data_IF_370619947268
#
_entry.id   IF_370619947268
#
_cell.length_a   1.000
_cell.length_b   1.000
_cell.length_c   1.000
_cell.angle_alpha   90.00
_cell.angle_beta   90.00
_cell.angle_gamma   90.00
#
_symmetry.space_group_name_H-M   'P 1'
#
loop_
_entity.id
_entity.type
_entity.pdbx_description
1 polymer ?
#
# COMPACT_ATOMS: atom_id res chain seq x y z
N UNK A 1 -1.85 -6.30 -10.07
CA UNK A 1 -1.74 -7.03 -11.00
C UNK A 1 -0.37 -7.95 -11.01
N UNK A 2 -0.92 -9.64 -11.14
CA UNK A 2 0.10 -10.57 -10.85
C UNK A 2 -0.03 -11.45 -9.73
N UNK A 3 -1.12 -10.96 -8.40
CA UNK A 3 -0.76 -11.96 -7.19
C UNK A 3 -1.10 -13.56 -8.15
N UNK A 4 -1.85 -13.72 -9.22
CA UNK A 4 -1.73 -15.33 -9.47
C UNK A 4 0.17 -16.00 -9.94
N UNK A 5 0.38 -14.80 -10.25
CA UNK A 5 1.71 -15.28 -11.28
C UNK A 5 2.94 -14.96 -10.17
N UNK A 6 2.99 -14.87 -9.08
CA UNK A 6 3.92 -14.45 -8.31
C UNK A 6 3.41 -15.60 -7.40
N UNK A 7 2.84 -16.27 -6.88
CA UNK A 7 2.38 -17.70 -6.41
C UNK A 7 3.17 -18.94 -7.25
N UNK A 8 3.48 -18.52 -8.29
CA UNK A 8 4.86 -19.53 -8.87
C UNK A 8 6.04 -19.32 -8.91
N UNK A 9 6.31 -17.78 -7.58
CA UNK A 9 7.36 -18.17 -7.60
C UNK A 9 7.95 -18.08 -5.98
N UNK A 10 7.19 -18.69 -5.27
CA UNK A 10 7.08 -19.23 -3.88
C UNK A 10 8.12 -20.59 -3.96
N UNK A 11 8.06 -20.97 -5.18
CA UNK A 11 9.34 -22.28 -4.78
C UNK A 11 10.64 -21.98 -5.15
N UNK A 12 11.70 -21.94 -3.77
CA UNK A 12 12.87 -21.89 -4.18
C UNK A 12 14.06 -21.07 -4.62
N UNK A 13 14.08 -20.34 -3.79
CA UNK A 13 15.31 -19.56 -3.52
C UNK A 13 16.15 -19.86 -2.81
N UNK A 14 16.59 -21.39 -2.98
CA UNK A 14 17.84 -22.24 -2.61
C UNK A 14 19.18 -21.13 -2.96
N UNK A 15 19.39 -20.25 -2.93
CA UNK A 15 20.79 -19.89 -2.72
C UNK A 15 21.66 -21.12 -2.79
N UNK A 16 22.15 -21.56 -3.76
CA UNK A 16 23.30 -22.19 -3.90
C UNK A 16 24.71 -21.60 -2.69
N UNK A 17 24.48 -21.92 -1.68
CA UNK A 17 25.49 -21.30 -0.56
C UNK A 17 26.17 -23.01 -0.35
N UNK A 18 27.40 -22.92 -0.94
CA UNK A 18 27.48 -24.34 -0.41
C UNK A 18 27.39 -24.84 1.19
N UNK A 19 27.21 -26.36 1.04
CA UNK A 19 28.17 -26.58 2.72
C UNK A 19 27.91 -26.17 3.84
N UNK A 20 26.74 -26.62 4.29
CA UNK A 20 25.94 -26.15 6.02
C UNK A 20 24.86 -26.73 6.27
N UNK A 21 24.29 -27.92 6.58
CA UNK A 21 22.97 -28.12 7.09
C UNK A 21 22.61 -27.19 8.05
N UNK A 22 23.84 -26.68 8.86
CA UNK A 22 23.83 -26.04 10.58
C UNK A 22 23.38 -24.32 10.46
N UNK A 23 23.68 -23.99 9.40
CA UNK A 23 23.23 -22.74 8.55
C UNK A 23 22.19 -22.47 8.37
N UNK A 24 21.60 -23.09 7.19
CA UNK A 24 20.19 -23.32 6.72
C UNK A 24 19.18 -23.56 8.19
N UNK A 25 19.26 -24.06 8.95
CA UNK A 25 18.55 -24.39 10.42
C UNK A 25 18.40 -23.18 11.19
N UNK A 26 20.02 -22.31 11.25
CA UNK A 26 19.54 -21.40 11.87
C UNK A 26 18.87 -20.01 11.30
N UNK A 27 18.75 -20.45 10.17
CA UNK A 27 18.20 -19.53 9.27
C UNK A 27 16.65 -19.52 9.44
N UNK A 28 16.38 -20.33 9.01
CA UNK A 28 15.25 -20.90 9.08
C UNK A 28 14.44 -20.73 10.36
N UNK A 29 15.47 -20.85 11.89
CA UNK A 29 14.85 -20.66 13.09
C UNK A 29 14.43 -18.86 13.29
N UNK A 30 15.40 -18.22 12.37
CA UNK A 30 15.59 -16.52 12.57
C UNK A 30 14.20 -16.33 11.80
N UNK A 31 14.01 -16.85 10.71
CA UNK A 31 13.00 -16.56 9.68
C UNK A 31 11.62 -16.83 10.70
N UNK A 32 11.65 -17.81 11.18
CA UNK A 32 10.33 -18.65 12.46
C UNK A 32 9.87 -17.67 13.35
N UNK A 33 11.60 -17.00 14.17
CA UNK A 33 11.13 -16.06 15.38
C UNK A 33 10.74 -14.58 15.10
N UNK A 34 11.28 -14.22 13.50
CA UNK A 34 10.77 -12.48 12.95
C UNK A 34 9.26 -13.08 12.62
N UNK A 35 8.79 -13.62 11.56
CA UNK A 35 7.31 -14.26 11.90
C UNK A 35 6.39 -14.27 12.71
N UNK A 36 7.08 -14.96 14.12
CA UNK A 36 6.32 -14.89 15.15
C UNK A 36 6.06 -13.75 15.64
N UNK A 37 7.24 -12.88 15.91
CA UNK A 37 7.53 -11.58 16.48
C UNK A 37 6.24 -10.58 15.81
N UNK A 38 6.27 -10.78 14.51
CA UNK A 38 5.61 -9.61 13.68
C UNK A 38 4.37 -10.14 13.50
N UNK A 39 3.72 -11.42 14.06
CA UNK A 39 2.43 -11.74 13.90
C UNK A 39 1.94 -10.93 15.46
N UNK A 40 2.69 -11.21 16.54
CA UNK A 40 2.26 -10.78 17.84
C UNK A 40 2.36 -9.72 18.06
N UNK A 41 3.12 -8.28 17.02
CA UNK A 41 3.14 -7.13 17.10
C UNK A 41 1.67 -6.46 16.36
N UNK A 42 1.41 -7.34 15.27
CA UNK A 42 0.05 -6.73 14.56
C UNK A 42 -1.29 -6.93 15.66
N UNK A 43 -1.05 -8.24 15.90
CA UNK A 43 -2.28 -8.40 17.24
C UNK A 43 -2.21 -7.17 18.29
N UNK A 44 -0.84 -6.91 18.96
CA UNK A 44 -0.97 -6.36 19.77
C UNK A 44 -1.55 -4.57 20.11
N UNK A 45 -0.99 -4.30 18.34
CA UNK A 45 -1.42 -2.73 18.04
C UNK A 45 -2.84 -2.96 17.89
N UNK A 46 -3.62 -4.28 16.81
CA UNK A 46 -4.79 -4.45 16.53
C UNK A 46 -5.95 -4.13 17.97
N UNK A 47 -5.20 -4.49 19.09
CA UNK A 47 -5.47 -4.69 20.88
C UNK A 47 -5.16 -3.42 21.81
N UNK A 48 -3.95 -2.57 21.08
CA UNK A 48 -3.73 -1.23 21.70
C UNK A 48 -4.79 -0.53 22.05
N UNK A 49 -5.24 0.04 23.29
CA UNK A 49 -6.50 0.95 23.72
C UNK A 49 -6.43 2.17 22.80
N UNK A 50 -5.24 2.77 22.80
CA UNK A 50 -5.32 3.93 21.93
C UNK A 50 -5.74 3.85 20.63
N UNK A 51 -4.98 2.86 19.74
CA UNK A 51 -5.22 2.06 18.75
C UNK A 51 -6.77 1.81 18.05
N UNK A 52 -7.29 1.12 18.95
CA UNK A 52 -8.66 1.03 18.78
C UNK A 52 -9.54 2.03 19.16
N UNK A 53 -8.98 3.61 19.87
CA UNK A 53 -9.57 4.66 20.44
C UNK A 53 -9.99 5.47 18.90
N UNK A 54 -8.63 5.36 18.50
CA UNK A 54 -8.04 6.20 16.74
C UNK A 54 -9.06 5.17 16.01
N UNK A 55 -9.07 4.46 15.71
CA UNK A 55 -9.76 3.96 14.76
C UNK A 55 -11.55 3.94 15.11
N UNK A 56 -12.21 3.75 16.01
CA UNK A 56 -13.20 4.29 16.56
C UNK A 56 -13.53 5.68 15.74
N UNK A 57 -12.72 6.43 16.28
CA UNK A 57 -13.05 7.71 15.89
C UNK A 57 -12.82 7.98 14.15
N UNK A 58 -12.08 7.34 13.85
CA UNK A 58 -11.65 7.02 12.41
C UNK A 58 -12.99 6.67 11.61
N UNK A 59 -13.62 5.48 11.90
CA UNK A 59 -15.10 5.22 11.26
C UNK A 59 -15.98 6.32 11.28
N UNK A 60 -15.91 7.11 12.77
CA UNK A 60 -17.23 8.10 12.47
C UNK A 60 -16.78 9.45 11.42
N UNK A 61 -15.68 9.32 10.90
CA UNK A 61 -15.34 10.44 9.55
C UNK A 61 -15.89 10.21 8.33
N UNK A 62 -16.89 11.04 7.78
CA UNK A 62 -17.72 10.98 6.79
C UNK A 62 -16.46 10.47 5.22
N UNK A 63 -16.47 9.96 4.87
CA UNK A 63 -15.90 9.30 3.63
C UNK A 63 -15.56 10.68 2.48
N UNK A 64 -14.63 11.15 2.10
CA UNK A 64 -14.49 12.40 1.60
C UNK A 64 -14.48 12.05 -0.25
N UNK A 65 -15.45 12.48 -0.73
CA UNK A 65 -15.28 11.96 -2.07
C UNK A 65 -14.41 12.89 -3.25
N UNK A 66 -14.07 12.93 -3.36
CA UNK A 66 -12.75 13.80 -4.17
C UNK A 66 -12.86 13.88 -5.54
N UNK A 67 -13.47 15.24 -5.77
CA UNK A 67 -13.53 15.33 -7.70
C UNK A 67 -13.06 16.85 -8.07
N UNK A 68 -13.00 16.58 -9.12
CA UNK A 68 -12.20 18.60 -9.90
C UNK A 68 -13.60 18.73 -10.37
N UNK A 69 -14.25 19.88 -10.00
CA UNK A 69 -15.13 21.05 -10.39
C UNK A 69 -14.35 22.13 -10.95
N UNK A 70 -15.30 22.38 -12.43
CA UNK A 70 -15.00 23.23 -13.23
C UNK A 70 -15.29 24.74 -12.42
N UNK A 71 -15.74 25.05 -11.35
CA UNK A 71 -16.33 25.85 -10.51
C UNK A 71 -15.77 26.22 -9.40
N UNK A 72 -14.64 25.70 -9.19
CA UNK A 72 -13.91 25.95 -7.85
C UNK A 72 -12.44 25.80 -8.20
N UNK A 73 -11.88 27.23 -7.38
CA UNK A 73 -10.27 27.18 -7.25
C UNK A 73 -10.01 25.57 -6.43
N UNK A 74 -9.03 24.58 -7.60
CA UNK A 74 -9.44 23.81 -7.39
C UNK A 74 -8.07 23.63 -6.15
N UNK A 75 -8.19 22.11 -4.97
CA UNK A 75 -7.51 22.28 -4.14
C UNK A 75 -6.33 21.45 -4.37
N UNK A 76 -5.22 21.67 -4.69
CA UNK A 76 -3.55 21.49 -5.39
C UNK A 76 -3.79 19.75 -4.64
N UNK A 77 -3.71 18.80 -5.36
CA UNK A 77 -4.23 17.57 -4.61
C UNK A 77 -2.70 16.49 -5.23
N UNK A 78 -2.45 15.52 -4.98
CA UNK A 78 -1.66 14.56 -5.25
C UNK A 78 -2.05 13.10 -5.22
N UNK A 79 -2.70 12.69 -6.12
CA UNK A 79 -2.94 11.14 -6.14
C UNK A 79 -1.99 10.36 -6.01
N UNK A 80 -2.10 9.22 -5.30
CA UNK A 80 -0.54 8.06 -5.38
C UNK A 80 -1.70 6.48 -5.82
N UNK A 81 -1.36 5.94 -6.82
CA UNK A 81 -1.48 4.47 -6.98
C UNK A 81 -1.00 3.76 -6.25
N UNK A 82 -1.37 2.33 -6.83
CA UNK A 82 -0.76 1.37 -6.11
C UNK A 82 0.54 1.22 -6.23
N UNK A 83 2.01 0.81 -5.43
CA UNK A 83 3.00 0.87 -5.38
C UNK A 83 3.54 1.87 -5.79
N UNK A 84 3.01 2.97 -6.08
CA UNK A 84 3.78 4.29 -6.00
C UNK A 84 3.66 4.97 -4.30
N UNK A 85 4.74 6.09 -4.75
CA UNK A 85 4.78 7.42 -2.95
C UNK A 85 5.37 8.16 -4.11
N UNK A 86 4.70 9.35 -2.85
CA UNK A 86 5.13 10.62 -3.05
C UNK A 86 5.05 11.57 -1.92
N UNK A 87 6.14 12.09 -1.76
CA UNK A 87 6.46 13.07 -0.47
C UNK A 87 5.52 14.41 -0.93
N UNK A 88 5.02 15.16 -0.24
CA UNK A 88 4.70 16.30 -0.38
C UNK A 88 4.71 17.71 0.66
N UNK A 89 5.15 18.56 0.04
CA UNK A 89 5.66 19.20 1.06
C UNK A 89 4.23 20.27 1.17
N UNK A 90 3.54 21.00 2.16
CA UNK A 90 2.23 21.63 2.58
C UNK A 90 2.27 22.60 2.07
N UNK A 91 3.22 23.28 1.96
CA UNK A 91 3.33 24.64 0.95
C UNK A 91 3.06 24.75 -0.18
N UNK A 92 3.06 23.37 -0.94
CA UNK A 92 2.71 22.73 -2.58
C UNK A 92 1.27 22.35 -2.59
N UNK A 93 1.14 21.57 -2.01
CA UNK A 93 -0.63 20.56 -1.93
C UNK A 93 -0.71 20.61 -0.77
N UNK A 94 -2.08 20.57 -1.16
CA UNK A 94 -3.22 20.63 -0.07
C UNK A 94 -3.45 19.50 0.53
N UNK A 95 -3.55 18.26 -0.71
CA UNK A 95 -4.07 16.94 -0.65
C UNK A 95 -3.18 15.81 -1.05
N UNK A 96 -3.14 15.05 -0.25
CA UNK A 96 -2.27 13.70 -0.89
C UNK A 96 -3.08 12.44 -0.64
N UNK A 97 -3.20 11.53 -1.05
CA UNK A 97 -4.12 10.19 -1.03
C UNK A 97 -4.17 9.35 -2.15
N UNK A 98 -4.44 8.16 -1.81
CA UNK A 98 -4.96 6.83 -2.64
C UNK A 98 -6.12 6.29 -2.28
N UNK A 99 -6.77 5.76 -3.26
CA UNK A 99 -7.52 4.68 -2.86
C UNK A 99 -7.56 3.25 -3.87
N UNK A 100 -8.55 2.48 -4.41
CA UNK A 100 -8.91 1.36 -4.50
C UNK A 100 -8.03 0.58 -3.86
N UNK A 101 -7.55 0.60 -2.18
CA UNK A 101 -6.90 -0.64 -1.35
C UNK A 101 -8.07 -1.52 -1.20
N UNK A 102 -7.83 -2.38 -1.75
CA UNK A 102 -9.06 -3.80 -0.88
C UNK A 102 -8.03 -4.53 -0.19
N UNK A 103 -7.19 -5.80 -0.74
CA UNK A 103 -6.22 -6.10 0.54
C UNK A 103 -4.14 -5.47 0.49
N UNK A 104 -4.49 -4.13 -0.24
CA UNK A 104 -3.23 -3.46 -0.23
C UNK A 104 -3.63 -2.59 1.28
N UNK A 105 -2.25 -1.70 1.34
CA UNK A 105 -2.86 -0.59 2.55
C UNK A 105 -1.76 0.46 1.89
N UNK A 106 -2.98 1.93 2.44
CA UNK A 106 -2.20 2.92 2.24
C UNK A 106 -1.44 3.55 3.49
N UNK A 107 -0.24 4.19 3.16
CA UNK A 107 0.38 4.03 4.25
C UNK A 107 0.59 5.73 4.39
N UNK A 108 0.82 6.32 5.55
CA UNK A 108 0.92 8.02 5.36
C UNK A 108 2.17 8.16 6.49
N UNK A 109 3.24 8.48 6.23
CA UNK A 109 4.44 8.92 7.32
C UNK A 109 4.92 10.24 7.23
N UNK A 110 3.96 10.94 8.17
CA UNK A 110 4.45 12.55 8.15
C UNK A 110 5.51 12.88 9.26
N UNK A 111 6.38 14.04 8.78
CA UNK A 111 7.55 14.48 10.04
C UNK A 111 6.57 16.32 10.37
N UNK A 112 5.96 15.78 11.78
CA UNK A 112 5.53 17.15 12.61
C UNK A 112 5.46 18.27 12.61
N UNK A 113 6.90 18.31 12.68
CA UNK A 113 7.77 19.60 12.60
C UNK A 113 7.96 20.55 11.68
N UNK A 114 8.08 19.84 10.41
CA UNK A 114 8.30 20.28 8.86
C UNK A 114 7.22 20.30 8.60
N UNK A 115 6.01 19.25 8.86
CA UNK A 115 4.61 19.43 7.84
C UNK A 115 5.18 18.21 6.67
N UNK A 116 6.08 18.11 6.16
CA UNK A 116 6.04 16.84 5.38
C UNK A 116 5.83 15.88 5.13
N UNK A 117 5.13 15.37 4.30
CA UNK A 117 4.02 13.98 4.48
C UNK A 117 4.18 13.42 2.81
N UNK A 118 4.35 12.18 3.88
CA UNK A 118 4.49 10.90 2.49
C UNK A 118 3.57 10.17 2.22
N UNK A 119 3.13 9.88 1.21
CA UNK A 119 1.71 9.09 1.00
C UNK A 119 2.37 7.83 0.08
N UNK A 120 1.78 6.75 0.37
CA UNK A 120 2.49 5.36 -0.48
C UNK A 120 1.04 3.95 -0.35
N UNK A 121 1.22 3.58 -1.10
CA UNK A 121 0.16 2.48 -1.52
C UNK A 121 0.95 1.13 -1.87
N UNK A 122 1.19 0.28 -0.23
CA UNK A 122 1.78 -0.47 -0.30
C UNK A 122 1.01 -2.34 -1.01
N UNK A 123 1.30 -2.59 -1.57
CA UNK A 123 0.43 -4.13 -2.36
C UNK A 123 1.19 -5.46 -1.53
N UNK A 124 2.26 -5.48 -1.35
CA UNK A 124 2.61 -6.86 -1.27
C UNK A 124 4.11 -6.69 0.00
N UNK A 125 4.50 -7.78 0.67
CA UNK A 125 5.28 -7.19 1.65
C UNK A 125 6.92 -6.92 0.99
N UNK A 126 6.78 -7.53 -0.71
CA UNK A 126 8.18 -7.16 -1.15
C UNK A 126 8.69 -6.15 -0.98
N UNK A 127 7.75 -4.71 -1.31
CA UNK A 127 8.14 -3.17 -1.60
C UNK A 127 8.15 -2.93 -0.14
N UNK A 128 8.08 -3.37 0.94
CA UNK A 128 7.65 -2.79 2.46
C UNK A 128 9.10 -2.17 2.48
N UNK A 129 10.18 -2.56 2.94
CA UNK A 129 11.31 -2.69 2.90
C UNK A 129 11.97 -1.37 2.67
N UNK A 130 12.48 -1.75 1.15
CA UNK A 130 13.15 -0.42 0.40
C UNK A 130 11.90 0.78 0.05
N UNK A 131 10.62 0.36 0.58
CA UNK A 131 9.66 1.45 0.01
C UNK A 131 9.48 2.63 1.24
N UNK A 132 9.46 1.74 2.59
CA UNK A 132 9.83 2.69 3.79
C UNK A 132 11.13 3.58 3.89
N UNK A 133 12.42 2.52 3.92
CA UNK A 133 13.60 3.43 3.63
C UNK A 133 13.26 4.77 2.49
N UNK A 134 12.44 4.73 1.18
CA UNK A 134 12.22 5.90 0.36
C UNK A 134 11.82 6.66 0.86
N UNK A 135 10.40 6.43 1.95
CA UNK A 135 9.80 7.60 2.13
C UNK A 135 10.62 7.96 3.07
N UNK A 136 11.28 7.73 4.06
CA UNK A 136 11.93 8.34 5.25
C UNK A 136 13.07 9.18 4.45
N UNK A 137 13.70 8.34 3.36
CA UNK A 137 15.24 9.49 2.74
C UNK A 137 14.06 10.54 2.43
N UNK A 138 12.86 11.20 2.19
CA UNK A 138 12.32 12.42 2.01
C UNK A 138 11.34 13.12 2.67
N UNK A 139 11.25 12.40 3.99
CA UNK A 139 10.35 13.16 4.87
C UNK A 139 11.58 13.58 6.37
N UNK A 140 12.33 12.65 6.42
CA UNK A 140 13.57 13.46 8.05
C UNK A 140 14.52 14.01 7.31
N UNK A 141 14.25 14.81 8.53
CA UNK A 141 15.63 15.89 8.32
C UNK A 141 17.05 14.85 8.71
N UNK A 142 17.76 15.26 8.03
CA UNK A 142 18.90 13.90 8.12
C UNK A 142 19.58 14.89 9.65
N UNK A 143 19.63 15.60 10.03
CA UNK A 143 20.61 16.39 11.07
C UNK A 143 19.79 16.13 12.65
N UNK A 144 18.91 15.42 12.28
CA UNK A 144 18.19 15.11 13.77
C UNK A 144 17.07 13.83 13.68
N UNK A 145 17.75 12.81 14.33
CA UNK A 145 17.34 11.46 14.56
C UNK A 145 16.85 11.09 15.76
N UNK A 146 16.48 12.13 16.26
CA UNK A 146 15.25 12.17 17.45
C UNK A 146 13.48 12.47 17.05
N UNK A 147 13.42 13.03 15.79
CA UNK A 147 12.52 12.91 15.51
C UNK A 147 11.53 12.24 15.70
N UNK A 148 10.21 11.64 15.84
CA UNK A 148 9.52 11.04 16.33
C UNK A 148 8.46 11.37 14.90
N UNK A 149 7.98 10.41 14.01
CA UNK A 149 7.31 10.69 12.82
C UNK A 149 6.12 9.82 13.18
N UNK A 150 4.72 10.56 12.34
CA UNK A 150 3.36 10.05 12.83
C UNK A 150 3.19 8.81 11.84
N UNK A 151 2.71 8.15 11.87
CA UNK A 151 2.30 6.77 11.11
C UNK A 151 1.09 6.57 10.94
N UNK A 152 0.11 6.46 9.76
CA UNK A 152 -1.58 6.02 9.88
C UNK A 152 -1.07 4.98 8.37
N UNK A 153 -1.96 3.95 9.01
CA UNK A 153 -2.55 2.60 8.04
C UNK A 153 -3.97 2.61 8.02
N UNK A 154 -4.64 2.69 6.33
CA UNK A 154 -5.51 2.49 6.14
C UNK A 154 -5.51 1.20 4.92
N UNK A 155 -6.60 0.36 5.69
CA UNK A 155 -6.78 -0.50 3.67
C UNK A 155 -6.50 -2.20 4.54
N UNK A 156 -6.17 -3.10 3.77
CA UNK A 156 -6.23 -3.99 4.18
C UNK A 156 -8.13 -4.74 4.93
N UNK A 157 -7.84 -5.69 5.53
CA UNK A 157 -9.39 -6.39 5.27
C UNK A 157 -9.03 -7.63 5.72
N UNK A 158 -9.71 -8.74 6.37
CA UNK A 158 -9.57 -10.39 6.75
C UNK A 158 -10.36 -10.81 5.35
N UNK A 159 -9.55 -10.55 4.71
CA UNK A 159 -8.88 -11.34 3.01
C UNK A 159 -9.43 -13.07 3.19
N UNK A 160 -8.83 -13.96 4.19
CA UNK A 160 -8.79 -15.47 4.38
C UNK A 160 -9.38 -15.35 5.61
N UNK A 161 -10.26 -16.76 5.43
CA UNK A 161 -10.88 -17.02 6.76
C UNK A 161 -9.31 -17.33 7.97
N UNK A 162 -10.07 -17.34 9.12
CA UNK A 162 -9.45 -17.42 10.44
C UNK A 162 -9.12 -18.62 10.41
N UNK A 163 -8.32 -19.24 9.91
CA UNK A 163 -7.69 -20.60 10.45
C UNK A 163 -6.25 -20.81 11.55
N UNK A 164 -6.45 -21.39 12.46
CA UNK A 164 -5.36 -21.41 13.30
C UNK A 164 -4.65 -21.72 12.64
N UNK A 165 -3.09 -21.10 12.83
CA UNK A 165 -1.80 -21.94 12.46
C UNK A 165 -1.50 -21.24 11.11
N UNK A 166 -2.07 -20.41 10.33
CA UNK A 166 -1.65 -19.87 8.37
C UNK A 166 -1.64 -18.77 8.85
N UNK A 167 -0.89 -17.72 7.97
CA UNK A 167 -0.94 -16.58 7.58
C UNK A 167 -1.19 -17.09 5.97
N UNK A 168 -2.66 -17.22 6.11
CA UNK A 168 -3.58 -17.10 4.76
C UNK A 168 -3.76 -15.51 3.98
N UNK A 169 -4.19 -15.40 3.09
CA UNK A 169 -5.03 -13.42 2.65
C UNK A 169 -3.30 -13.26 2.00
N UNK A 170 -3.52 -12.08 1.86
CA UNK A 170 -2.74 -11.11 1.57
C UNK A 170 -2.99 -9.94 2.54
N UNK A 171 -3.70 -9.74 3.42
CA UNK A 171 -3.75 -8.31 4.10
C UNK A 171 -2.86 -8.59 5.41
N UNK A 172 -2.99 -9.41 5.77
CA UNK A 172 -1.96 -9.84 7.04
C UNK A 172 -0.98 -10.10 6.69
N UNK A 173 0.11 -10.56 6.26
CA UNK A 173 1.21 -10.75 5.62
C UNK A 173 2.10 -9.50 5.44
N UNK A 174 1.13 -8.70 4.48
CA UNK A 174 1.14 -7.48 4.50
C UNK A 174 1.69 -6.16 5.42
N UNK A 175 0.44 -6.33 6.45
CA UNK A 175 0.80 -5.70 7.81
C UNK A 175 1.80 -6.26 8.61
N UNK A 176 1.91 -7.61 8.76
CA UNK A 176 3.59 -8.19 9.35
C UNK A 176 4.16 -7.09 9.40
N UNK A 177 4.73 -6.90 7.18
CA UNK A 177 5.92 -6.93 7.72
C UNK A 177 5.97 -5.25 7.11
N UNK A 178 4.80 -4.41 7.51
CA UNK A 178 5.11 -3.06 7.64
C UNK A 178 5.44 -2.93 9.30
N UNK A 179 4.54 -3.53 10.18
CA UNK A 179 5.06 -3.66 11.30
C UNK A 179 6.50 -3.97 12.01
N UNK A 180 6.91 -4.58 11.63
CA UNK A 180 8.55 -5.85 11.27
C UNK A 180 8.95 -4.47 11.22
N UNK A 181 9.10 -3.62 9.53
CA UNK A 181 10.37 -2.86 9.34
C UNK A 181 10.05 -1.80 10.06
N UNK A 182 9.32 -0.97 10.35
CA UNK A 182 9.04 -0.19 11.49
C UNK A 182 9.47 -0.26 12.42
N UNK A 183 9.43 -1.33 13.43
CA UNK A 183 9.73 -1.73 14.34
C UNK A 183 11.86 -1.88 14.41
N UNK A 184 12.25 -2.71 13.06
CA UNK A 184 13.36 -2.54 13.14
C UNK A 184 14.33 -1.80 12.93
N UNK A 185 13.42 -0.58 12.26
CA UNK A 185 13.89 1.35 11.43
C UNK A 185 14.97 1.62 12.85
N UNK A 186 15.46 2.12 12.23
CA UNK A 186 16.78 3.63 13.00
C UNK A 186 15.97 4.40 13.11
N UNK A 187 14.88 5.09 12.41
CA UNK A 187 13.93 5.81 12.67
C UNK A 187 12.63 5.50 13.84
N UNK A 188 12.46 6.52 14.50
CA UNK A 188 11.16 6.57 15.60
C UNK A 188 10.02 6.72 15.03
N UNK A 189 9.00 6.02 14.95
CA UNK A 189 7.57 5.94 14.85
C UNK A 189 6.49 5.96 15.76
N UNK A 190 5.33 6.84 15.46
CA UNK A 190 4.31 6.70 16.97
C UNK A 190 3.04 6.55 15.54
N UNK A 191 2.71 5.29 15.78
CA UNK A 191 1.47 4.78 14.70
C UNK A 191 0.67 5.45 15.50
N UNK A 192 -0.51 6.13 14.99
CA UNK A 192 -1.51 7.15 15.42
C UNK A 192 -3.20 6.72 14.34
N UNK A 193 -2.78 6.05 13.80
CA UNK A 193 -3.84 5.27 13.43
C UNK A 193 -3.58 3.98 12.52
N UNK A 194 -4.21 2.79 13.03
CA UNK A 194 -3.81 1.30 12.33
C UNK A 194 -5.46 1.02 12.09
N UNK A 195 -5.96 1.41 11.05
CA UNK A 195 -7.63 1.23 10.44
C UNK A 195 -7.19 -0.10 9.34
N UNK A 196 -6.19 -1.23 9.22
CA UNK A 196 -6.79 -2.33 8.82
C UNK A 196 -6.89 -4.21 9.93
N UNK A 197 -7.25 -4.55 8.53
CA UNK A 197 -7.44 -6.24 9.12
C UNK A 197 -9.01 -6.01 9.65
N UNK A 198 -9.07 -6.43 10.96
CA UNK A 198 -10.08 -6.56 11.37
C UNK A 198 -11.17 -5.32 12.11
N UNK A 199 -10.20 -3.90 12.05
CA UNK A 199 -11.11 -2.83 12.64
C UNK A 199 -11.46 -2.09 10.66
N UNK A 200 -10.69 -2.56 9.49
CA UNK A 200 -10.73 -1.83 8.46
C UNK A 200 -11.93 -3.07 7.85
N UNK A 201 -12.74 -4.23 8.76
CA UNK A 201 -13.22 -5.43 8.03
C UNK A 201 -14.97 -5.31 7.93
N UNK A 202 -15.94 -5.04 6.90
CA UNK A 202 -16.97 -5.76 7.35
C UNK A 202 -17.31 -6.74 6.71
N UNK A 203 -18.95 -7.42 7.11
CA UNK A 203 -19.38 -8.63 6.65
C UNK A 203 -20.30 -8.08 6.40
N UNK A 204 -21.24 -9.06 4.90
CA UNK A 204 -22.06 -9.29 4.63
C UNK A 204 -23.17 -10.30 4.86
N UNK A 205 -24.27 -10.01 4.87
CA UNK A 205 -25.25 -11.61 5.41
C UNK A 205 -25.19 -13.01 5.59
N UNK A 206 -23.80 -13.18 3.98
CA UNK A 206 -23.51 -14.74 4.01
C UNK A 206 -22.05 -14.72 4.71
N UNK A 207 -21.54 -13.85 5.36
CA UNK A 207 -20.01 -13.60 5.88
C UNK A 207 -18.85 -13.54 5.24
N UNK A 208 -19.35 -13.06 4.25
CA UNK A 208 -17.98 -12.25 3.41
C UNK A 208 -17.76 -11.25 4.09
N UNK A 209 -15.88 -10.91 3.87
CA UNK A 209 -15.57 -9.82 4.40
C UNK A 209 -15.50 -9.27 3.07
N UNK A 210 -15.14 -7.57 3.31
CA UNK A 210 -15.01 -6.39 2.80
C UNK A 210 -14.05 -5.46 3.56
N UNK A 211 -13.23 -4.58 2.66
CA UNK A 211 -12.63 -3.18 3.49
C UNK A 211 -14.14 -2.42 3.85
N UNK A 212 -14.14 -1.95 5.17
CA UNK A 212 -14.66 -0.75 5.55
C UNK A 212 -14.33 0.10 4.36
N UNK A 213 -13.12 0.97 4.14
CA UNK A 213 -12.72 2.00 3.57
C UNK A 213 -11.24 1.23 2.47
N UNK A 214 -11.44 2.04 1.05
CA UNK A 214 -10.74 1.33 0.25
C UNK A 214 -9.77 2.46 0.04
N UNK A 215 -9.41 3.76 0.69
CA UNK A 215 -8.99 4.66 0.79
C UNK A 215 -8.54 5.81 1.83
N UNK A 216 -7.30 6.51 1.59
CA UNK A 216 -7.61 7.79 2.87
C UNK A 216 -6.83 9.26 1.94
N UNK A 217 -6.99 9.87 2.28
CA UNK A 217 -6.62 11.41 1.88
C UNK A 217 -5.81 12.29 3.18
N UNK A 218 -4.64 13.04 2.88
CA UNK A 218 -4.63 13.36 4.27
C UNK A 218 -4.22 15.39 3.85
N UNK A 219 -5.10 16.04 4.33
CA UNK A 219 -4.75 17.51 4.47
C UNK A 219 -3.81 17.96 5.21
N UNK A 220 -2.53 18.38 4.17
CA UNK A 220 -1.14 18.50 4.19
C UNK A 220 -1.04 19.23 5.44
N UNK A 221 -1.96 20.93 5.23
CA UNK A 221 -1.77 21.80 6.52
C UNK A 221 -1.51 21.23 7.80
N UNK A 222 -2.64 20.56 8.05
CA UNK A 222 -3.05 20.16 9.41
C UNK A 222 -2.14 18.89 9.76
N UNK A 223 -2.64 17.93 8.87
CA UNK A 223 -2.06 16.56 9.02
C UNK A 223 -3.09 15.59 9.19
N UNK A 224 -4.91 16.23 9.01
CA UNK A 224 -5.50 15.35 9.41
C UNK A 224 -5.45 14.32 8.18
N UNK A 225 -6.09 12.89 8.64
CA UNK A 225 -6.14 11.78 8.07
C UNK A 225 -7.09 11.52 7.42
N UNK A 226 -8.07 11.62 6.60
CA UNK A 226 -9.46 11.11 6.47
C UNK A 226 -9.46 10.02 5.83
N UNK A 227 -10.79 9.18 5.86
CA UNK A 227 -11.10 8.52 4.50
C UNK A 227 -11.30 8.97 3.43
N UNK A 228 -10.98 8.66 2.53
CA UNK A 228 -11.53 9.11 1.26
C UNK A 228 -11.56 7.97 -0.19
N UNK A 229 -12.28 8.47 -1.05
CA UNK A 229 -12.11 7.95 -2.85
C UNK A 229 -12.23 9.28 -3.82
N UNK A 230 -11.73 8.72 -4.82
CA UNK A 230 -10.73 9.74 -5.43
C UNK A 230 -11.67 8.98 -6.95
N UNK A 231 -12.36 10.18 -7.68
CA UNK A 231 -13.01 10.31 -9.01
C UNK A 231 -12.04 10.23 -10.13
N UNK A 232 -12.52 9.15 -10.97
CA UNK A 232 -11.46 9.68 -12.27
C UNK A 232 -10.80 10.85 -12.91
N UNK A 233 -11.33 11.79 -12.50
CA UNK A 233 -10.96 13.22 -12.62
C UNK A 233 -9.72 13.54 -11.81
N UNK A 234 -9.74 12.94 -10.40
CA UNK A 234 -8.80 13.41 -9.92
C UNK A 234 -7.75 12.91 -9.67
N UNK A 235 -7.52 11.12 -10.38
CA UNK A 235 -6.50 10.18 -10.33
C UNK A 235 -5.70 10.84 -11.29
N UNK A 236 -5.22 12.33 -11.44
CA UNK A 236 -4.54 12.71 -12.44
C UNK A 236 -3.20 12.46 -11.78
N UNK A 237 -2.04 13.06 -13.11
CA UNK A 237 -2.03 13.18 -14.54
C UNK A 237 -1.99 11.16 -15.02
N UNK A 238 -2.33 11.09 -16.19
CA UNK A 238 -1.91 10.06 -16.86
C UNK A 238 -2.25 9.03 -16.11
N UNK A 239 -3.35 8.75 -15.19
CA UNK A 239 -3.88 7.14 -14.76
C UNK A 239 -3.56 6.18 -15.65
N UNK A 240 -3.92 5.82 -17.15
CA UNK A 240 -3.19 4.93 -17.71
C UNK A 240 -1.84 4.45 -17.87
N UNK A 241 -1.17 5.91 -18.21
CA UNK A 241 0.29 5.34 -18.22
C UNK A 241 0.60 5.02 -17.03
N UNK A 242 0.76 5.56 -15.58
CA UNK A 242 0.44 5.02 -14.74
C UNK A 242 0.33 3.64 -14.05
N UNK A 243 -0.73 3.44 -14.15
CA UNK A 243 -1.30 1.84 -14.36
C UNK A 243 -0.43 0.77 -15.49
N UNK A 244 0.07 1.05 -16.16
CA UNK A 244 0.89 0.45 -17.43
C UNK A 244 2.11 0.55 -16.48
N UNK A 245 2.65 1.25 -16.40
CA UNK A 245 4.06 1.68 -15.35
C UNK A 245 3.96 0.88 -14.21
N UNK A 246 3.25 0.46 -13.35
CA UNK A 246 2.64 -0.45 -12.43
C UNK A 246 2.77 -1.92 -12.92
N UNK A 247 2.31 -2.66 -14.00
CA UNK A 247 2.08 -3.59 -14.85
C UNK A 247 3.76 -4.05 -15.09
N UNK A 248 4.02 -3.14 -15.45
CA UNK A 248 5.71 -3.32 -16.65
C UNK A 248 6.58 -3.34 -15.72
N UNK A 249 6.26 -2.76 -13.74
CA UNK A 249 7.37 -3.07 -13.02
C UNK A 249 7.16 -4.13 -12.50
N UNK A 250 6.32 -5.40 -12.34
CA UNK A 250 6.68 -6.76 -11.79
C UNK A 250 7.63 -7.39 -12.51
N UNK A 251 7.94 -6.52 -13.97
CA UNK A 251 8.58 -7.89 -14.91
C UNK A 251 10.68 -6.88 -15.08
N UNK A 252 10.55 -5.56 -14.44
CA UNK A 252 11.83 -4.75 -14.19
C UNK A 252 12.66 -5.22 -13.32
N UNK A 253 13.69 -6.00 -12.89
CA UNK A 253 14.67 -6.46 -12.27
C UNK A 253 15.00 -4.92 -11.35
N UNK A 254 14.95 -3.91 -11.62
CA UNK A 254 15.79 -2.48 -11.28
C UNK A 254 14.70 -1.79 -10.21
N UNK A 255 13.47 -2.34 -10.41
CA UNK A 255 12.32 -2.10 -9.68
C UNK A 255 11.73 -2.96 -8.90
N UNK A 256 12.40 -4.15 -8.70
CA UNK A 256 12.67 -5.06 -7.25
C UNK A 256 12.12 -4.88 -6.46
N UNK A 257 11.35 -4.33 -5.37
CA UNK A 257 11.42 -4.51 -4.04
C UNK A 257 10.93 -3.22 -3.76
N UNK A 258 11.13 -2.22 -5.06
CA UNK A 258 10.70 -0.81 -4.72
C UNK A 258 9.32 -0.37 -5.01
N UNK A 259 9.22 0.95 -4.26
CA UNK A 259 8.01 1.62 -4.75
C UNK A 259 8.28 2.78 -6.07
N UNK A 260 7.34 2.45 -6.46
CA UNK A 260 7.45 3.89 -7.75
C UNK A 260 7.33 4.79 -7.35
N UNK A 261 8.59 5.91 -7.47
CA UNK A 261 8.37 7.32 -7.22
C UNK A 261 7.92 8.08 -8.44
N UNK A 262 7.07 9.21 -7.94
CA UNK A 262 5.47 9.68 -9.00
C UNK A 262 5.98 10.98 -8.92
N UNK A 263 6.07 11.73 -7.90
CA UNK A 263 6.06 13.35 -7.59
C UNK A 263 7.07 13.61 -7.07
N UNK A 264 7.80 14.72 -7.59
CA UNK A 264 9.36 15.15 -7.71
C UNK A 264 8.94 16.75 -6.37
N UNK A 265 8.88 16.93 -5.11
CA UNK A 265 8.64 17.97 -4.21
C UNK A 265 9.33 18.99 -4.48
N UNK A 266 10.72 18.70 -4.96
CA UNK A 266 11.61 20.15 -4.88
C UNK A 266 11.03 21.01 -6.28
N UNK A 267 10.59 20.21 -7.37
CA UNK A 267 10.08 20.89 -8.82
C UNK A 267 8.60 21.38 -8.37
N UNK A 268 7.96 20.53 -7.68
CA UNK A 268 6.75 20.84 -7.50
C UNK A 268 6.01 19.85 -8.87
N UNK A 269 5.99 18.88 -9.24
CA UNK A 269 6.06 18.43 -10.81
C UNK A 269 5.37 16.53 -10.31
N UNK A 270 4.43 16.14 -11.00
CA UNK A 270 4.93 14.69 -11.39
C UNK A 270 5.82 14.22 -12.43
N UNK A 271 6.28 13.28 -11.91
CA UNK A 271 7.64 12.65 -12.61
C UNK A 271 7.14 11.33 -13.02
N UNK A 272 6.67 11.12 -14.12
CA UNK A 272 6.62 9.37 -14.74
C UNK A 272 7.86 9.05 -15.58
N UNK A 273 8.92 8.38 -14.79
CA UNK A 273 9.90 7.78 -15.16
C UNK A 273 9.71 7.00 -16.92
N UNK A 274 10.43 6.96 -17.82
CA UNK A 274 10.39 6.10 -18.74
C UNK A 274 10.73 4.94 -18.22
N UNK A 275 9.59 3.51 -18.61
CA UNK A 275 9.59 2.46 -18.50
C UNK A 275 9.42 1.60 -19.52
N UNK A 276 9.94 0.45 -19.79
CA UNK A 276 9.55 -0.59 -20.85
C UNK A 276 8.40 -1.71 -20.43
N UNK A 277 7.87 -2.33 -21.37
CA UNK A 277 7.30 -3.66 -21.30
C UNK A 277 8.10 -5.21 -21.52
N UNK A 278 7.78 -5.76 -21.37
CA UNK A 278 8.00 -7.11 -22.49
C UNK A 278 6.96 -7.58 -23.03
N UNK A 279 7.18 -8.11 -24.09
CA UNK A 279 6.56 -9.37 -24.75
C UNK A 279 5.40 -10.28 -24.26
N UNK A 280 6.02 -10.24 -22.98
CA UNK A 280 4.49 -11.32 -21.97
C UNK A 280 3.73 -10.47 -21.90
N UNK A 281 4.22 -9.49 -21.21
CA UNK A 281 3.05 -8.55 -20.74
C UNK A 281 2.12 -8.16 -21.59
N UNK A 282 2.51 -8.04 -23.25
CA UNK A 282 1.88 -7.72 -24.36
C UNK A 282 0.92 -9.02 -24.92
N UNK A 283 1.72 -9.96 -24.64
CA UNK A 283 0.23 -11.26 -24.99
C UNK A 283 -0.56 -11.79 -23.73
N UNK A 284 -0.38 -10.84 -22.50
CA UNK A 284 -1.00 -11.22 -21.42
C UNK A 284 -2.03 -10.25 -21.78
N UNK A 285 -1.92 -8.88 -21.89
CA UNK A 285 -3.27 -7.84 -22.82
C UNK A 285 -3.69 -8.49 -23.30
N UNK A 286 -3.46 -9.25 -24.92
CA UNK A 286 -3.93 -9.25 -25.67
C UNK A 286 -4.93 -10.75 -25.05
N UNK A 287 -4.75 -11.44 -24.23
CA UNK A 287 -5.10 -12.82 -23.54
C UNK A 287 -6.44 -12.41 -22.91
N UNK A 288 -6.21 -11.62 -22.29
CA UNK A 288 -7.37 -10.63 -21.54
C UNK A 288 -8.41 -10.10 -21.96
N UNK A 289 -8.06 -9.12 -23.31
CA UNK A 289 -8.74 -8.99 -24.40
C UNK A 289 -10.20 -9.84 -24.88
N UNK A 290 -9.93 -10.65 -24.71
CA UNK A 290 -10.86 -11.84 -24.74
C UNK A 290 -11.51 -12.54 -24.00
N UNK A 291 -11.13 -12.62 -22.38
CA UNK A 291 -12.07 -12.38 -21.82
C UNK A 291 -13.24 -11.77 -21.06
N UNK A 292 -13.92 -12.98 -20.75
CA UNK A 292 -15.34 -12.33 -20.04
C UNK A 292 -15.01 -11.41 -18.32
N UNK A 293 -15.81 -10.49 -18.28
CA UNK A 293 -15.62 -9.81 -16.59
C UNK A 293 -15.32 -10.61 -15.39
N UNK A 294 -16.36 -11.69 -15.37
CA UNK A 294 -15.83 -12.65 -14.04
C UNK A 294 -14.40 -13.50 -14.30
N UNK A 295 -14.04 -13.82 -15.28
CA UNK A 295 -12.54 -14.27 -15.83
C UNK A 295 -11.70 -13.18 -15.66
N UNK A 296 -11.33 -11.74 -16.08
CA UNK A 296 -10.47 -10.91 -15.80
C UNK A 296 -10.44 -10.64 -14.50
N UNK A 297 -11.55 -10.31 -14.19
CA UNK A 297 -11.76 -10.46 -12.18
C UNK A 297 -10.93 -11.57 -11.09
N UNK A 298 -11.21 -12.68 -11.57
CA UNK A 298 -10.71 -13.63 -10.65
C UNK A 298 -9.24 -14.03 -11.49
N UNK A 299 -8.91 -13.54 -12.41
CA UNK A 299 -7.51 -13.97 -12.61
C UNK A 299 -6.12 -12.75 -12.30
N UNK A 300 -7.22 -11.40 -11.92
CA UNK A 300 -6.13 -10.02 -12.06
C UNK A 300 -6.62 -9.50 -10.48
N UNK A 301 -7.30 -10.05 -9.86
CA UNK A 301 -7.40 -9.73 -8.31
C UNK A 301 -7.12 -10.38 -7.34
N UNK A 302 -6.76 -10.06 -6.25
CA UNK A 302 -6.49 -10.51 -4.89
C UNK A 302 -7.61 -10.89 -3.74
N UNK A 303 -9.13 -9.99 -4.46
CA UNK A 303 -10.38 -10.23 -3.34
C UNK A 303 -11.19 -9.87 -4.54
N UNK A 304 -11.73 -11.20 -5.27
CA UNK A 304 -12.43 -10.88 -6.12
C UNK A 304 -13.81 -10.16 -6.48
N UNK A 305 -14.20 -10.40 -4.94
CA UNK A 305 -15.74 -9.84 -4.17
C UNK A 305 -15.57 -8.85 -3.93
N UNK A 306 -14.09 -8.26 -3.43
CA UNK A 306 -14.16 -6.80 -2.77
C UNK A 306 -13.47 -5.46 -3.77
N UNK A 307 -13.63 -6.24 -5.19
CA UNK A 307 -12.75 -4.73 -5.78
C UNK A 307 -14.24 -3.98 -5.96
N UNK A 308 -13.85 -2.77 -6.69
CA UNK A 308 -14.63 -1.93 -6.61
C UNK A 308 -15.72 -1.98 -8.19
N UNK A 309 -16.55 -1.12 -8.46
CA UNK A 309 -17.51 -1.45 -9.86
C UNK A 309 -16.58 -1.47 -11.09
N UNK A 310 -15.66 -0.48 -11.13
CA UNK A 310 -14.66 -0.02 -12.17
C UNK A 310 -13.45 -0.58 -12.49
N UNK A 311 -13.53 -1.74 -11.26
CA UNK A 311 -12.23 -2.37 -11.46
C UNK A 311 -12.00 -2.85 -12.86
N UNK A 312 -12.94 -3.97 -13.18
CA UNK A 312 -12.57 -4.66 -14.52
C UNK A 312 -12.78 -3.57 -15.57
N UNK A 313 -13.11 -2.66 -15.84
CA UNK A 313 -13.26 -1.40 -17.02
C UNK A 313 -11.70 -1.21 -17.25
N UNK A 314 -10.76 -0.63 -15.98
CA UNK A 314 -10.20 -0.12 -15.33
C UNK A 314 -9.12 -0.93 -16.05
N UNK A 315 -8.75 -2.22 -15.97
CA UNK A 315 -8.29 -3.54 -16.45
C UNK A 315 -8.21 -3.63 -17.97
N UNK A 316 -9.19 -3.24 -18.56
CA UNK A 316 -10.00 -3.45 -20.00
C UNK A 316 -9.28 -2.19 -20.98
N UNK A 317 -8.90 -0.90 -19.89
CA UNK A 317 -8.31 0.31 -21.22
C UNK A 317 -7.21 0.24 -21.12
#
# INVERSE_FOLDING_TARGET
>A
MFFNYAGSYFQDYESTCGGGQGCKVFLLGLVVLARILGHEMVISLLEHPDLVSASRSFCVIPERKLSISEEHVQAKSVYVFQREYATVDPSLVEIVGTDEATTCVGMVIRNCITGMTCVAHLDSPDVVAIGIFQMMSQVSDSDNNDIVLDVHLVGGFEDSAPQENRVEGYSFPLCMKIVETLAQSVFKFEIRNFQVLKHNTRRDSKGNAYPIFHGLAVETSSGLVIPACFDASTRCPDDIIRRIRLSASFEDPRRSGRLLDTYETQTDRFVITPFTWTNQLVHYALLMRHRSDPEILLSTSTSPLAEGPDYVHNQKR
#
